data_IF_382372279313
#
_entry.id   IF_382372279313
#
_cell.length_a   1.000
_cell.length_b   1.000
_cell.length_c   1.000
_cell.angle_alpha   90.00
_cell.angle_beta   90.00
_cell.angle_gamma   90.00
#
_symmetry.space_group_name_H-M   'P 1'
#
loop_
_entity.id
_entity.type
_entity.pdbx_description
1 polymer ?
#
# COMPACT_ATOMS: atom_id res chain seq x y z
N UNK A 1 -10.63 -26.33 17.72
CA UNK A 1 -9.31 -25.12 17.77
C UNK A 1 -10.51 -24.15 17.93
N UNK A 2 -10.10 -23.76 19.87
CA UNK A 2 -10.88 -22.68 20.18
C UNK A 2 -10.36 -21.48 19.95
N UNK A 3 -11.63 -20.60 18.58
CA UNK A 3 -10.97 -19.19 18.18
C UNK A 3 -11.40 -18.16 18.81
N UNK A 4 -10.25 -17.73 19.16
CA UNK A 4 -9.97 -16.75 19.75
C UNK A 4 -10.77 -15.22 19.76
N UNK A 5 -11.90 -14.84 20.34
CA UNK A 5 -12.32 -13.67 19.95
C UNK A 5 -11.64 -12.69 20.61
N UNK A 6 -11.01 -11.84 19.58
CA UNK A 6 -9.92 -10.75 19.96
C UNK A 6 -11.10 -9.52 20.94
N UNK A 7 -10.62 -9.15 22.10
CA UNK A 7 -11.52 -8.21 22.73
C UNK A 7 -11.10 -7.00 22.57
N UNK A 8 -11.82 -5.70 22.03
CA UNK A 8 -11.60 -4.27 22.03
C UNK A 8 -10.07 -3.82 21.80
N UNK A 9 -9.37 -4.10 23.25
CA UNK A 9 -8.23 -3.90 23.67
C UNK A 9 -7.29 -4.64 22.86
N UNK A 10 -7.34 -5.80 22.71
CA UNK A 10 -6.79 -6.76 21.68
C UNK A 10 -6.63 -6.29 20.31
N UNK A 11 -7.74 -5.81 19.73
CA UNK A 11 -7.88 -5.24 18.37
C UNK A 11 -6.87 -3.58 18.24
N UNK A 12 -7.46 -3.09 19.28
CA UNK A 12 -6.65 -1.41 19.39
C UNK A 12 -4.73 -2.10 19.53
N UNK A 13 -4.49 -2.98 20.37
CA UNK A 13 -2.96 -3.38 20.38
C UNK A 13 -2.80 -3.79 19.01
N UNK A 14 -3.18 -5.22 18.65
CA UNK A 14 -2.88 -5.25 17.27
C UNK A 14 -2.66 -3.71 16.34
N UNK A 15 -3.89 -2.84 16.16
CA UNK A 15 -3.69 -1.80 15.75
C UNK A 15 -2.66 -1.00 15.40
N UNK A 16 -1.95 -0.79 17.18
CA UNK A 16 -1.23 -0.08 16.99
C UNK A 16 0.38 -1.15 17.08
N UNK A 17 0.34 -2.25 16.56
CA UNK A 17 1.55 -3.15 16.18
C UNK A 17 1.71 -2.89 14.74
N UNK A 18 0.27 -3.17 14.49
CA UNK A 18 0.66 -2.91 12.62
C UNK A 18 0.96 -1.83 12.35
N UNK A 19 0.65 -0.59 13.01
CA UNK A 19 1.51 1.07 12.39
C UNK A 19 2.44 0.92 12.58
N UNK A 20 2.84 0.60 13.68
CA UNK A 20 4.13 0.27 14.33
C UNK A 20 5.19 -0.02 13.23
N UNK A 21 5.29 -1.55 12.64
CA UNK A 21 5.47 -2.33 11.43
C UNK A 21 5.36 -1.66 10.62
N UNK A 22 4.20 -0.89 9.67
CA UNK A 22 4.22 -0.03 8.61
C UNK A 22 5.23 1.24 8.35
N UNK A 23 5.34 2.07 9.59
CA UNK A 23 6.06 3.14 9.80
C UNK A 23 7.43 3.20 10.13
N UNK A 24 7.85 2.43 11.17
CA UNK A 24 9.01 2.45 11.47
C UNK A 24 9.65 0.56 11.55
N UNK A 25 8.96 -0.36 11.25
CA UNK A 25 9.68 -1.28 11.14
C UNK A 25 9.83 -2.01 9.56
N UNK A 26 10.23 -3.01 9.77
CA UNK A 26 10.50 -3.99 8.46
C UNK A 26 9.72 -5.36 8.96
N UNK A 27 8.22 -5.05 8.14
CA UNK A 27 7.17 -5.42 8.29
C UNK A 27 7.98 -7.67 7.54
N UNK A 28 7.50 -8.35 7.79
CA UNK A 28 7.45 -9.76 7.51
C UNK A 28 6.60 -9.83 6.54
N UNK A 29 7.48 -10.36 5.34
CA UNK A 29 6.31 -10.87 4.26
C UNK A 29 5.62 -12.46 4.37
N UNK A 30 4.53 -12.78 4.11
CA UNK A 30 4.26 -14.13 4.49
C UNK A 30 4.46 -14.65 2.67
N UNK A 31 4.55 -13.97 2.18
CA UNK A 31 4.85 -14.35 0.78
C UNK A 31 6.02 -14.21 0.41
N UNK A 32 6.69 -15.27 -0.37
CA UNK A 32 8.06 -14.71 -0.91
C UNK A 32 8.29 -13.39 -1.99
N UNK A 33 9.32 -12.94 -1.87
CA UNK A 33 9.39 -11.76 -2.62
C UNK A 33 9.26 -12.38 -4.06
N UNK A 34 8.70 -11.42 -5.53
CA UNK A 34 8.85 -12.15 -6.50
C UNK A 34 10.40 -11.95 -7.24
N UNK A 35 10.81 -10.61 -6.64
CA UNK A 35 12.79 -10.43 -6.37
C UNK A 35 13.62 -11.56 -6.81
N UNK A 36 13.54 -12.34 -5.31
CA UNK A 36 14.03 -12.82 -5.23
C UNK A 36 14.73 -14.08 -6.45
N UNK A 37 14.07 -14.32 -7.56
CA UNK A 37 14.31 -15.24 -8.52
C UNK A 37 14.92 -14.50 -9.25
N UNK A 38 15.15 -13.01 -8.82
CA UNK A 38 16.24 -12.43 -10.18
C UNK A 38 17.17 -12.11 -9.50
N UNK A 39 18.70 -12.57 -10.19
CA UNK A 39 19.87 -11.74 -10.07
C UNK A 39 19.82 -10.39 -10.07
N UNK A 40 20.87 -9.89 -8.87
CA UNK A 40 20.67 -8.66 -8.76
C UNK A 40 22.12 -7.95 -9.87
N UNK A 41 21.99 -7.14 -10.70
CA UNK A 41 22.73 -6.34 -11.49
C UNK A 41 23.45 -5.30 -11.22
N UNK A 42 24.68 -5.26 -11.25
CA UNK A 42 25.59 -3.72 -10.83
C UNK A 42 24.42 -2.56 -11.52
N UNK A 43 24.17 -2.08 -10.97
CA UNK A 43 23.62 -0.62 -11.41
C UNK A 43 24.33 0.36 -11.26
N UNK A 44 24.72 1.73 -12.32
CA UNK A 44 25.39 2.86 -11.99
C UNK A 44 24.88 3.87 -10.70
N UNK A 45 25.16 4.57 -10.43
CA UNK A 45 24.68 5.54 -9.16
C UNK A 45 23.36 6.01 -9.49
N UNK A 46 23.46 6.32 -10.54
CA UNK A 46 22.41 7.20 -10.93
C UNK A 46 21.19 6.38 -11.31
N UNK A 47 20.99 5.24 -11.63
CA UNK A 47 20.21 4.43 -12.21
C UNK A 47 19.37 3.73 -10.67
N UNK A 48 20.46 3.49 -10.30
CA UNK A 48 20.51 2.91 -8.70
C UNK A 48 19.44 4.03 -7.73
N UNK A 49 19.87 5.37 -7.54
CA UNK A 49 19.45 6.30 -7.13
C UNK A 49 17.62 6.42 -7.35
N UNK A 50 17.87 6.54 -9.19
CA UNK A 50 16.52 6.62 -10.06
C UNK A 50 15.24 5.25 -9.29
N UNK A 51 15.74 4.26 -9.65
CA UNK A 51 14.99 3.33 -9.06
C UNK A 51 14.72 3.19 -7.11
N UNK A 52 15.83 3.55 -6.98
CA UNK A 52 15.33 3.81 -5.25
C UNK A 52 14.73 4.76 -4.86
N UNK A 53 14.29 5.55 -5.83
CA UNK A 53 13.33 6.75 -5.58
C UNK A 53 11.67 6.49 -5.92
N UNK A 54 11.90 5.82 -7.50
CA UNK A 54 10.21 4.75 -7.48
C UNK A 54 9.98 3.89 -6.83
N UNK A 55 10.89 3.02 -6.06
CA UNK A 55 10.75 2.38 -5.28
C UNK A 55 10.27 2.17 -3.59
N UNK A 56 10.78 4.02 -2.69
CA UNK A 56 10.25 4.34 -1.96
C UNK A 56 8.97 5.41 -2.28
N UNK A 57 8.49 5.61 -3.54
CA UNK A 57 6.94 5.97 -3.82
C UNK A 57 6.52 4.62 -3.80
N UNK A 58 6.71 3.48 -4.62
CA UNK A 58 5.78 2.78 -3.79
C UNK A 58 5.47 2.52 -2.39
N UNK A 59 6.79 1.93 -1.76
CA UNK A 59 6.90 1.77 -0.10
C UNK A 59 5.24 2.66 0.36
N UNK A 60 5.94 4.13 -0.21
CA UNK A 60 4.91 5.31 0.80
C UNK A 60 2.84 4.89 0.47
N UNK A 61 3.18 4.37 -1.14
CA UNK A 61 1.75 3.70 -1.44
C UNK A 61 1.37 2.73 -0.72
N UNK A 62 2.22 1.20 -0.57
CA UNK A 62 1.38 0.45 0.57
C UNK A 62 1.30 0.48 1.93
N UNK A 63 2.21 2.05 2.84
CA UNK A 63 1.66 2.30 4.05
C UNK A 63 0.57 2.94 3.55
N UNK A 64 0.32 3.96 2.95
CA UNK A 64 -0.89 4.25 2.82
C UNK A 64 -2.21 3.47 2.57
N UNK A 65 -2.06 2.91 1.68
CA UNK A 65 -3.13 1.70 1.18
C UNK A 65 -3.30 0.94 2.35
N UNK A 66 -2.26 0.04 3.05
CA UNK A 66 -2.43 -0.43 4.24
C UNK A 66 -2.95 0.42 5.74
N UNK A 67 -2.66 1.53 5.58
CA UNK A 67 -3.70 2.25 6.99
C UNK A 67 -4.62 2.91 6.32
N UNK A 68 -5.16 3.20 5.00
CA UNK A 68 -6.26 3.21 4.74
C UNK A 68 -7.31 2.05 4.78
N UNK A 69 -6.58 1.14 4.86
CA UNK A 69 -7.56 -0.55 4.36
C UNK A 69 -7.91 -0.26 5.86
N UNK A 70 -7.28 -0.58 7.10
CA UNK A 70 -7.45 -0.63 8.40
C UNK A 70 -7.84 0.70 8.90
N UNK A 71 -7.95 1.43 8.54
CA UNK A 71 -9.27 2.68 9.38
C UNK A 71 -10.23 2.58 8.91
N UNK A 72 -10.53 1.59 7.54
CA UNK A 72 -12.01 1.51 7.47
C UNK A 72 -12.08 0.30 7.81
N UNK A 73 -11.64 -0.67 8.56
CA UNK A 73 -12.11 -1.65 9.20
C UNK A 73 -12.41 -1.95 10.43
N UNK A 74 -12.22 -0.48 10.77
CA UNK A 74 -12.13 -0.24 12.28
C UNK A 74 -13.70 0.22 12.74
N UNK A 75 -13.95 0.74 11.34
CA UNK A 75 -15.28 1.51 11.43
C UNK A 75 -16.51 0.45 10.21
N UNK A 76 -16.20 -0.53 9.25
CA UNK A 76 -16.97 -1.17 9.13
C UNK A 76 -18.05 -1.78 9.40
N UNK A 77 -19.51 -1.74 8.28
CA UNK A 77 -20.53 -2.12 9.28
C UNK A 77 -20.60 -3.52 9.20
N UNK A 78 -20.45 -4.54 8.04
CA UNK A 78 -20.12 -5.54 8.12
C UNK A 78 -19.38 -6.55 8.45
N UNK A 79 -19.25 -7.55 8.94
CA UNK A 79 -18.06 -8.24 9.01
C UNK A 79 -17.52 -8.58 7.57
N UNK A 80 -18.15 -9.12 6.80
CA UNK A 80 -17.42 -9.34 5.52
C UNK A 80 -16.83 -8.48 5.01
N UNK A 81 -17.19 -6.92 4.78
CA UNK A 81 -16.17 -5.59 3.97
C UNK A 81 -15.19 -5.71 5.25
N UNK A 82 -15.25 -6.05 6.72
CA UNK A 82 -14.21 -5.83 7.32
C UNK A 82 -13.04 -7.02 7.40
N UNK A 83 -13.45 -8.24 7.05
CA UNK A 83 -12.66 -9.35 6.81
C UNK A 83 -11.71 -9.17 5.60
N UNK A 84 -12.40 -8.55 4.36
CA UNK A 84 -11.98 -8.44 3.51
C UNK A 84 -10.71 -7.00 3.32
N UNK A 85 -11.67 -5.88 3.90
CA UNK A 85 -9.90 -4.90 3.94
C UNK A 85 -9.39 -5.81 5.16
N UNK A 86 -9.18 -6.07 6.02
CA UNK A 86 -8.01 -6.91 6.86
C UNK A 86 -7.13 -7.66 5.69
N UNK A 87 -7.56 -8.52 5.13
CA UNK A 87 -7.11 -9.23 4.09
C UNK A 87 -6.04 -8.74 3.34
N UNK A 88 -7.02 -7.47 2.38
CA UNK A 88 -6.26 -6.41 1.71
C UNK A 88 -4.81 -5.91 2.05
N UNK A 89 -5.33 -5.21 3.77
CA UNK A 89 -4.55 -5.14 4.50
C UNK A 89 -3.24 -5.73 4.49
N UNK A 90 -3.57 -7.27 4.60
CA UNK A 90 -2.20 -8.21 4.74
C UNK A 90 -1.29 -8.23 3.66
N UNK A 91 -2.40 -8.40 2.51
CA UNK A 91 -1.44 -8.24 1.15
C UNK A 91 -0.93 -7.10 0.76
N UNK A 92 -1.06 -6.00 1.30
CA UNK A 92 0.02 -5.00 1.41
C UNK A 92 1.15 -4.91 2.29
N UNK A 93 0.95 -5.59 3.44
CA UNK A 93 1.86 -5.94 4.28
C UNK A 93 3.41 -6.68 3.20
N UNK A 94 2.72 -7.56 2.79
CA UNK A 94 3.42 -8.15 1.82
C UNK A 94 4.35 -7.18 0.69
N UNK A 95 3.70 -6.38 -0.13
CA UNK A 95 4.08 -5.24 -1.13
C UNK A 95 5.29 -4.22 -0.20
N UNK A 96 4.69 -4.09 0.57
CA UNK A 96 5.27 -2.95 1.84
C UNK A 96 7.00 -3.69 2.04
N UNK A 97 6.80 -4.67 2.80
CA UNK A 97 8.06 -5.56 3.10
C UNK A 97 9.05 -5.75 1.78
N UNK A 98 8.33 -6.17 0.38
CA UNK A 98 9.27 -6.26 -0.88
C UNK A 98 9.96 -5.24 -1.21
N UNK A 99 9.08 -3.85 -1.25
CA UNK A 99 9.14 -2.60 -1.43
C UNK A 99 10.35 -2.21 -0.30
N UNK A 100 10.70 -2.64 1.01
CA UNK A 100 11.40 -2.37 1.98
C UNK A 100 13.14 -3.01 2.32
N UNK A 101 12.46 -4.41 1.56
CA UNK A 101 14.04 -5.21 0.74
C UNK A 101 14.79 -4.64 -0.04
N UNK A 102 14.07 -4.31 -0.98
CA UNK A 102 14.51 -3.74 -2.34
C UNK A 102 15.55 -2.21 -2.29
N UNK A 103 14.28 -1.68 -1.28
CA UNK A 103 15.45 -0.12 -0.96
C UNK A 103 16.71 -0.77 -0.20
N UNK A 104 16.39 -1.45 0.47
CA UNK A 104 17.85 -2.03 1.53
C UNK A 104 19.20 -2.38 0.13
N UNK A 105 18.18 -3.15 -0.48
CA UNK A 105 19.48 -3.75 -1.43
C UNK A 105 20.27 -2.15 -2.92
N UNK A 106 19.17 -1.65 -2.53
CA UNK A 106 19.34 -0.29 -3.53
C UNK A 106 20.31 0.61 -2.77
N UNK A 107 21.05 0.24 -1.88
CA UNK A 107 21.67 0.81 -0.66
C UNK A 107 21.00 2.67 -0.27
N UNK A 108 19.40 2.48 -0.22
CA UNK A 108 18.53 2.94 0.21
C UNK A 108 17.32 3.15 1.83
N UNK A 109 16.93 3.52 1.38
CA UNK A 109 16.03 4.27 2.87
C UNK A 109 14.41 3.79 2.45
N UNK A 110 13.12 3.54 3.19
CA UNK A 110 11.96 4.02 3.31
C UNK A 110 11.94 5.66 3.31
N UNK A 111 10.69 6.31 3.34
CA UNK A 111 10.29 7.52 3.95
C UNK A 111 10.38 7.93 5.19
N UNK A 112 11.32 9.57 5.35
CA UNK A 112 10.85 9.91 6.94
C UNK A 112 9.80 9.99 7.29
N UNK A 113 8.88 10.26 5.98
CA UNK A 113 7.50 10.68 6.60
C UNK A 113 6.27 9.72 6.68
N UNK A 114 6.77 8.05 6.58
CA UNK A 114 5.68 7.34 6.60
C UNK A 114 4.61 7.48 8.00
N UNK A 115 5.36 7.98 9.40
CA UNK A 115 4.35 8.21 10.42
C UNK A 115 3.07 9.42 9.76
N UNK A 116 3.21 10.49 8.69
CA UNK A 116 2.63 11.58 8.59
C UNK A 116 1.38 10.96 7.84
N UNK A 117 1.91 10.38 6.63
CA UNK A 117 1.55 9.25 5.89
C UNK A 117 0.31 8.13 5.63
N UNK A 118 0.85 7.14 7.02
CA UNK A 118 -0.02 6.19 7.79
C UNK A 118 -1.17 7.23 8.44
N UNK A 119 -0.41 8.13 9.60
CA UNK A 119 -1.75 8.90 10.17
C UNK A 119 -2.73 9.34 9.48
N UNK A 120 -2.52 10.20 7.84
CA UNK A 120 -3.63 10.73 7.30
C UNK A 120 -4.31 9.94 6.51
N UNK A 121 -3.82 8.72 6.23
CA UNK A 121 -4.44 7.67 5.20
C UNK A 121 -5.15 6.69 6.45
N UNK A 122 -4.63 6.66 7.70
CA UNK A 122 -5.73 5.61 8.23
C UNK A 122 -6.78 6.50 8.73
N UNK A 123 -6.75 8.20 8.77
CA UNK A 123 -8.22 8.81 9.43
C UNK A 123 -8.88 9.16 8.82
N UNK A 124 -8.39 9.19 6.89
CA UNK A 124 -9.49 8.86 5.77
C UNK A 124 -10.20 7.43 5.53
N UNK A 125 -9.74 6.66 6.30
CA UNK A 125 -9.97 5.36 6.02
C UNK A 125 -11.72 5.40 6.99
N UNK A 126 -10.72 5.78 8.47
CA UNK A 126 -12.11 5.87 9.39
C UNK A 126 -13.21 6.70 9.05
N UNK A 127 -12.97 8.26 8.25
CA UNK A 127 -13.63 8.81 8.15
C UNK A 127 -15.17 8.25 6.51
N UNK A 128 -14.33 7.28 5.93
CA UNK A 128 -14.98 7.28 4.91
C UNK A 128 -15.53 5.47 5.30
N UNK A 129 -15.57 4.82 6.03
CA UNK A 129 -16.50 3.69 6.84
C UNK A 129 -17.41 4.04 7.58
N UNK A 130 -17.46 5.64 8.53
CA UNK A 130 -18.29 6.04 8.69
C UNK A 130 -19.14 6.62 8.15
N UNK A 131 -19.00 7.03 7.04
CA UNK A 131 -20.11 7.40 5.83
C UNK A 131 -20.95 5.98 5.37
N UNK A 132 -20.01 4.91 5.00
CA UNK A 132 -20.90 3.45 4.84
C UNK A 132 -19.98 2.88 3.79
N UNK A 133 -19.99 1.63 3.93
CA UNK A 133 -19.36 0.63 3.70
C UNK A 133 -19.49 0.34 1.60
N UNK A 134 -20.35 1.09 0.99
CA UNK A 134 -20.23 1.35 -0.38
C UNK A 134 -18.91 2.32 -0.74
N UNK A 135 -18.77 3.58 0.25
CA UNK A 135 -18.07 4.54 -0.02
C UNK A 135 -16.64 4.07 0.45
N UNK A 136 -16.69 3.12 1.46
CA UNK A 136 -15.57 3.03 1.80
C UNK A 136 -14.74 2.00 1.20
N UNK A 137 -15.33 1.32 0.38
CA UNK A 137 -14.96 0.38 -1.07
C UNK A 137 -14.83 0.80 -1.88
N UNK A 138 -15.48 2.27 -2.14
CA UNK A 138 -15.10 3.37 -3.52
C UNK A 138 -14.15 3.36 -3.37
N UNK A 139 -13.31 4.38 -2.08
CA UNK A 139 -11.88 4.54 -1.84
C UNK A 139 -10.94 3.06 -2.11
N UNK A 140 -10.98 1.87 -1.90
CA UNK A 140 -10.57 0.79 -2.35
C UNK A 140 -10.36 0.81 -3.52
N UNK A 141 -11.55 0.90 -4.58
CA UNK A 141 -11.32 1.03 -5.83
C UNK A 141 -10.80 2.01 -6.54
N UNK A 142 -10.54 3.27 -5.71
CA UNK A 142 -10.29 4.69 -6.77
C UNK A 142 -8.77 4.45 -6.02
N UNK A 143 -8.15 4.12 -4.69
CA UNK A 143 -7.05 3.91 -4.59
C UNK A 143 -5.90 2.83 -5.61
N UNK A 144 -6.47 2.05 -5.89
CA UNK A 144 -5.97 0.61 -6.44
C UNK A 144 -5.91 1.11 -8.13
N UNK A 145 -7.10 1.92 -8.26
CA UNK A 145 -7.04 2.02 -9.75
C UNK A 145 -5.89 3.46 -10.25
N UNK A 146 -5.28 4.06 -8.99
CA UNK A 146 -4.48 5.15 -9.04
C UNK A 146 -3.27 4.44 -8.51
N UNK A 147 -3.06 3.51 -8.05
CA UNK A 147 -1.50 2.64 -7.85
C UNK A 147 -1.42 2.30 -9.05
N UNK A 148 -2.06 1.58 -9.70
CA UNK A 148 -2.44 0.72 -11.00
C UNK A 148 -1.71 1.37 -11.97
N UNK A 149 -2.06 2.80 -11.69
CA UNK A 149 -1.43 3.72 -13.33
C UNK A 149 -0.28 4.14 -13.00
N UNK A 150 -0.01 4.28 -11.14
CA UNK A 150 1.49 4.77 -11.59
C UNK A 150 2.18 3.41 -11.51
N UNK A 151 2.21 2.49 -11.30
CA UNK A 151 2.87 0.94 -11.06
C UNK A 151 3.36 0.80 -12.58
N UNK A 152 2.51 1.14 -13.72
CA UNK A 152 2.71 1.35 -14.99
C UNK A 152 3.40 2.47 -15.48
N UNK A 153 3.42 3.40 -14.64
CA UNK A 153 4.19 4.86 -15.15
C UNK A 153 6.20 4.09 -14.20
N UNK A 154 5.65 3.42 -12.95
CA UNK A 154 7.49 2.98 -12.51
C UNK A 154 7.98 2.41 -13.90
N UNK A 155 6.72 0.89 -13.81
CA UNK A 155 7.50 -0.13 -14.72
C UNK A 155 8.39 0.60 -16.07
N UNK A 156 7.65 1.26 -16.83
CA UNK A 156 8.21 2.68 -18.12
C UNK A 156 9.53 3.21 -17.23
N UNK A 157 9.70 3.43 -16.40
CA UNK A 157 10.96 4.56 -15.71
C UNK A 157 11.85 3.58 -15.14
N UNK A 158 11.68 3.14 -14.90
CA UNK A 158 12.56 1.50 -14.37
C UNK A 158 13.99 1.59 -15.23
N UNK A 159 15.10 1.74 -14.56
CA UNK A 159 16.50 1.45 -15.34
C UNK A 159 16.11 0.02 -16.33
N UNK A 160 16.31 -0.12 -17.42
CA UNK A 160 16.38 -1.25 -18.33
C UNK A 160 16.71 -2.40 -17.88
N UNK A 161 17.93 -2.40 -16.68
CA UNK A 161 18.64 -3.73 -15.66
C UNK A 161 17.69 -4.01 -14.55
N UNK A 162 17.11 -2.94 -14.40
CA UNK A 162 16.25 -3.33 -12.81
C UNK A 162 15.27 -4.11 -12.85
N UNK A 163 15.23 -5.61 -13.42
CA UNK A 163 14.54 -6.62 -13.64
C UNK A 163 14.59 -6.79 -11.84
N UNK A 164 14.27 -7.23 -11.09
CA UNK A 164 14.53 -7.15 -9.83
C UNK A 164 12.91 -6.08 -8.99
N UNK A 165 13.53 -5.18 -9.08
CA UNK A 165 12.33 -4.02 -9.02
C UNK A 165 11.02 -4.39 -10.08
N UNK A 166 11.29 -4.72 -11.05
CA UNK A 166 10.36 -4.84 -12.32
C UNK A 166 9.38 -6.14 -12.01
N UNK A 167 10.27 -6.97 -11.19
CA UNK A 167 9.47 -8.30 -10.89
C UNK A 167 8.47 -7.84 -9.38
N UNK A 168 9.24 -6.96 -8.60
CA UNK A 168 8.21 -6.78 -7.82
C UNK A 168 7.03 -5.67 -8.06
N UNK A 169 7.31 -4.78 -8.42
CA UNK A 169 6.05 -4.24 -9.21
C UNK A 169 4.91 -4.93 -10.20
N UNK A 170 5.56 -5.60 -11.36
CA UNK A 170 4.15 -6.63 -12.05
C UNK A 170 3.17 -7.54 -11.09
N UNK A 171 3.88 -8.11 -10.01
CA UNK A 171 3.12 -8.78 -8.67
C UNK A 171 2.37 -8.15 -8.52
N UNK A 172 2.28 -6.71 -7.86
CA UNK A 172 2.22 -5.62 -7.34
C UNK A 172 0.79 -5.39 -7.93
N UNK A 173 1.14 -4.63 -9.50
CA UNK A 173 -0.08 -4.48 -9.67
C UNK A 173 -1.08 -5.32 -10.51
N UNK A 174 -0.57 -6.99 -10.24
CA UNK A 174 -1.60 -8.07 -10.60
C UNK A 174 -2.42 -7.94 -9.47
N UNK A 175 -2.00 -7.68 -8.02
CA UNK A 175 -2.73 -7.74 -6.87
C UNK A 175 -3.50 -7.01 -6.96
N UNK A 176 -3.42 -5.60 -7.07
CA UNK A 176 -4.23 -4.25 -7.06
C UNK A 176 -5.24 -4.29 -8.23
N UNK A 177 -5.10 -4.50 -9.11
CA UNK A 177 -6.57 -4.88 -9.93
C UNK A 177 -7.24 -6.31 -9.73
N UNK A 178 -6.73 -7.15 -9.14
CA UNK A 178 -7.41 -7.80 -7.57
C UNK A 178 -8.68 -7.52 -6.70
N UNK A 179 -7.62 -6.43 -6.38
CA UNK A 179 -8.29 -5.40 -4.78
C UNK A 179 -8.95 -5.09 -5.32
N UNK A 180 -9.09 -3.79 -6.22
CA UNK A 180 -10.06 -3.13 -7.51
C UNK A 180 -11.32 -4.15 -7.18
N UNK A 181 -11.08 -5.10 -8.52
CA UNK A 181 -12.25 -5.84 -9.05
C UNK A 181 -12.87 -6.46 -7.71
N UNK A 182 -12.37 -6.84 -6.55
CA UNK A 182 -13.23 -7.52 -5.51
C UNK A 182 -13.83 -6.24 -4.74
N UNK A 183 -13.11 -5.13 -4.59
CA UNK A 183 -13.81 -3.90 -3.46
C UNK A 183 -15.47 -4.00 -4.58
N UNK A 184 -15.06 -3.37 -5.84
CA UNK A 184 -16.13 -3.25 -6.72
C UNK A 184 -17.28 -4.26 -6.59
N UNK A 185 -16.58 -5.56 -6.76
CA UNK A 185 -18.06 -6.82 -6.91
C UNK A 185 -18.54 -6.38 -5.55
N UNK A 186 -17.86 -6.21 -4.74
CA UNK A 186 -18.43 -6.18 -2.82
C UNK A 186 -19.42 -4.74 -2.96
N UNK A 187 -19.80 -4.04 -3.75
CA UNK A 187 -20.54 -2.92 -3.85
C UNK A 187 -19.65 -1.30 -3.53
N UNK A 188 -18.45 -1.74 -3.62
CA UNK A 188 -17.72 -0.28 -3.83
C UNK A 188 -18.49 0.93 -4.67
N UNK A 189 -18.45 1.84 -4.65
CA UNK A 189 -19.33 2.94 -5.69
C UNK A 189 -18.34 3.73 -5.97
N UNK A 190 -18.62 4.49 -7.70
CA UNK A 190 -17.67 5.53 -7.61
C UNK A 190 -17.74 6.75 -6.93
N UNK A 191 -16.33 7.51 -6.81
CA UNK A 191 -16.13 8.43 -5.57
C UNK A 191 -17.02 9.44 -6.39
N UNK A 192 -17.98 10.51 -5.69
CA UNK A 192 -18.66 11.82 -5.74
C UNK A 192 -17.33 13.09 -6.51
N UNK A 193 -17.46 13.34 -7.53
CA UNK A 193 -16.46 14.54 -7.27
C UNK A 193 -16.62 15.48 -6.04
N UNK A 194 -15.43 16.20 -5.86
CA UNK A 194 -14.20 16.28 -6.31
C UNK A 194 -13.53 15.43 -5.73
N UNK A 195 -13.73 14.29 -4.94
CA UNK A 195 -12.80 13.35 -4.07
C UNK A 195 -11.95 12.57 -4.60
N UNK A 196 -12.21 12.43 -6.48
CA UNK A 196 -10.87 11.27 -7.04
C UNK A 196 -10.01 12.09 -7.49
N UNK A 197 -9.98 13.72 -7.59
CA UNK A 197 -9.23 14.63 -8.06
C UNK A 197 -8.48 15.18 -6.83
N UNK A 198 -8.86 14.76 -5.66
CA UNK A 198 -8.26 15.50 -4.59
C UNK A 198 -7.40 14.11 -4.10
N UNK A 199 -7.96 13.11 -4.31
CA UNK A 199 -7.06 11.96 -3.97
C UNK A 199 -5.66 11.88 -4.97
N UNK A 200 -6.14 12.38 -6.13
CA UNK A 200 -4.44 12.55 -7.24
C UNK A 200 -4.16 13.65 -6.93
N UNK A 201 -4.26 14.87 -6.23
CA UNK A 201 -3.78 15.67 -5.98
C UNK A 201 -2.41 15.12 -4.81
N UNK A 202 -3.01 14.67 -3.80
CA UNK A 202 -2.35 14.42 -2.75
C UNK A 202 -1.59 12.97 -3.19
N UNK A 203 -1.91 12.06 -3.87
CA UNK A 203 -0.86 11.52 -4.49
C UNK A 203 0.44 11.94 -5.48
N UNK A 204 -0.13 12.96 -6.17
CA UNK A 204 1.38 13.30 -6.81
C UNK A 204 2.13 14.32 -5.87
N UNK A 205 1.96 15.13 -4.84
CA UNK A 205 2.85 15.68 -3.84
C UNK A 205 3.28 14.80 -2.83
N UNK A 206 2.33 13.33 -2.54
CA UNK A 206 2.80 12.02 -1.93
C UNK A 206 4.31 11.58 -3.16
N UNK A 207 3.97 11.27 -4.28
CA UNK A 207 4.41 11.16 -4.70
C UNK A 207 6.41 12.11 -5.03
N UNK A 208 6.18 13.43 -5.26
CA UNK A 208 7.39 14.38 -5.44
C UNK A 208 8.06 13.93 -3.69
N UNK A 209 7.61 13.65 -3.12
CA UNK A 209 7.97 14.24 -1.11
C UNK A 209 9.03 12.90 -1.43
N UNK A 210 8.09 11.74 -1.95
CA UNK A 210 8.94 10.36 -1.18
C UNK A 210 10.03 10.02 -2.55
N UNK A 211 9.70 10.63 -3.50
CA UNK A 211 11.06 10.42 -4.44
C UNK A 211 12.41 10.60 -3.85
N UNK A 212 12.01 11.43 -3.15
CA UNK A 212 13.56 12.59 -2.42
C UNK A 212 13.95 11.53 -0.59
N UNK A 213 12.74 11.81 -0.03
CA UNK A 213 13.01 11.61 1.37
C UNK A 213 12.62 10.70 2.37
#
# INVERSE_FOLDING_TARGET
MTVRTLSPLDRLLSGIERAMEAVAGSPEAGRRSPGDAVADVDMNDADRRHAAGLMRINHVGEVCAQALYVGQAALARTPETREHLMHAAAEETDHLAWCAERLKQLDSRPSLLNPLWYAGSYAIGVAAAAVGDPISLGFVVETERQVEAHLAEHLERLPAEDERSRAILRQMQTDEIRHAESAQARGGVDLPWPIPGVMHAASAVMKAVAYRI
#
